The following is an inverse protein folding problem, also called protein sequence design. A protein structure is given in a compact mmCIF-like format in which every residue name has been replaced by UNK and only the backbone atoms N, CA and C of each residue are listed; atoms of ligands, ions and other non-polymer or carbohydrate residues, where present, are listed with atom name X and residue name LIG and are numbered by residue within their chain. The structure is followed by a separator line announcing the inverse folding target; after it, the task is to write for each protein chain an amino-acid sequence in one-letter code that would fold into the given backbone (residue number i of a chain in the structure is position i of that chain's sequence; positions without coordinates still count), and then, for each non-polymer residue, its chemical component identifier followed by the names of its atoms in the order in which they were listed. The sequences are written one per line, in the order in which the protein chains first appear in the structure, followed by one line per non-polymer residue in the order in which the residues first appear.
data_IF_538338977028
#
_entry.id   IF_538338977028
#
_cell.length_a   1.000
_cell.length_b   1.000
_cell.length_c   1.000
_cell.angle_alpha   90.00
_cell.angle_beta   90.00
_cell.angle_gamma   90.00
#
_symmetry.space_group_name_H-M   'P 1'
#
loop_
_entity.id
_entity.type
_entity.pdbx_description
1 polymer ?
#
# COMPACT_ATOMS: atom_id res chain seq x y z
N UNK A 1 22.94 -9.62 -8.58
CA UNK A 1 21.97 -9.64 -7.70
C UNK A 1 21.39 -10.44 -8.43
N UNK A 2 20.41 -11.63 -8.19
CA UNK A 2 19.69 -11.98 -9.07
C UNK A 2 18.47 -10.93 -8.48
N UNK A 3 17.66 -10.31 -9.76
CA UNK A 3 16.73 -9.38 -9.77
C UNK A 3 15.42 -10.94 -9.30
N UNK A 4 14.94 -10.63 -8.27
CA UNK A 4 13.87 -11.66 -8.03
C UNK A 4 12.26 -10.98 -8.98
N UNK A 5 12.33 -12.12 -10.31
CA UNK A 5 10.74 -11.23 -11.22
C UNK A 5 9.55 -11.30 -10.07
N UNK A 6 8.58 -10.30 -10.47
CA UNK A 6 7.60 -10.12 -9.65
C UNK A 6 6.25 -11.46 -10.54
N UNK A 7 5.63 -12.31 -9.18
CA UNK A 7 5.23 -13.24 -10.27
C UNK A 7 3.73 -12.74 -10.46
N UNK A 8 3.39 -13.50 -11.50
CA UNK A 8 2.13 -13.13 -12.56
C UNK A 8 1.02 -12.57 -11.23
N UNK A 9 0.15 -11.62 -11.39
CA UNK A 9 -0.98 -11.13 -10.71
C UNK A 9 -2.00 -11.37 -11.20
N UNK A 10 -3.11 -10.98 -10.43
CA UNK A 10 -4.61 -11.17 -11.49
C UNK A 10 -5.02 -9.32 -11.24
N UNK A 11 -6.25 -9.67 -11.70
CA UNK A 11 -7.24 -8.17 -12.19
C UNK A 11 -8.06 -8.27 -11.35
N UNK A 12 -8.82 -7.20 -11.08
CA UNK A 12 -10.56 -7.01 -10.48
C UNK A 12 -10.57 -5.73 -11.05
N UNK A 13 -11.82 -5.43 -11.40
CA UNK A 13 -12.31 -4.45 -11.95
C UNK A 13 -13.27 -3.99 -10.59
N UNK A 14 -12.81 -2.78 -9.78
CA UNK A 14 -13.46 -2.39 -8.98
C UNK A 14 -14.31 -0.87 -8.55
N UNK A 15 -15.03 -1.10 -9.63
CA UNK A 15 -16.13 0.05 -10.29
C UNK A 15 -15.63 1.51 -10.54
N UNK A 16 -16.16 2.61 -11.22
CA UNK A 16 -15.47 3.89 -11.88
C UNK A 16 -14.70 3.40 -12.83
N UNK A 17 -14.43 2.50 -13.39
CA UNK A 17 -13.73 2.35 -14.60
C UNK A 17 -12.04 1.80 -14.58
N UNK A 18 -11.98 1.35 -13.27
CA UNK A 18 -10.74 1.05 -12.84
C UNK A 18 -10.51 -0.02 -12.65
N UNK A 19 -9.38 -0.88 -12.56
CA UNK A 19 -8.93 -2.07 -12.66
C UNK A 19 -7.98 -2.10 -11.54
N UNK A 20 -7.71 -2.57 -10.61
CA UNK A 20 -6.80 -3.01 -9.87
C UNK A 20 -6.21 -4.41 -9.96
N UNK A 21 -4.57 -4.65 -9.87
CA UNK A 21 -3.74 -5.50 -10.16
C UNK A 21 -4.21 -5.75 -8.91
N UNK A 22 -3.48 -6.96 -8.84
CA UNK A 22 -3.32 -7.80 -7.30
C UNK A 22 -2.60 -9.12 -7.16
N UNK A 23 -1.64 -9.56 -6.09
CA UNK A 23 -1.43 -10.96 -5.96
C UNK A 23 -2.37 -11.71 -5.03
N UNK A 24 -2.28 -12.35 -4.87
CA UNK A 24 -3.39 -13.77 -3.93
C UNK A 24 -2.55 -14.82 -3.13
N UNK A 25 -2.68 -15.30 -2.38
CA UNK A 25 -2.05 -16.38 -1.68
C UNK A 25 -2.91 -17.13 -0.70
N UNK A 26 -3.23 -18.41 -0.05
CA UNK A 26 -3.59 -19.03 0.78
C UNK A 26 -4.86 -18.91 1.10
N UNK A 27 -5.40 -19.99 1.88
CA UNK A 27 -6.82 -20.79 1.57
C UNK A 27 -7.70 -20.14 2.44
N UNK A 28 -7.33 -19.04 3.58
CA UNK A 28 -8.62 -18.23 3.64
C UNK A 28 -9.09 -19.27 5.20
N UNK A 29 -8.64 -19.82 5.91
CA UNK A 29 -9.21 -20.87 6.72
C UNK A 29 -9.05 -19.81 8.10
N UNK A 30 -8.40 -19.16 8.73
CA UNK A 30 -7.77 -18.73 9.51
C UNK A 30 -8.18 -16.94 8.85
N UNK A 31 -9.36 -16.48 7.96
CA UNK A 31 -9.76 -15.33 7.32
C UNK A 31 -8.51 -14.66 6.32
N UNK A 32 -9.54 -13.68 6.24
CA UNK A 32 -8.40 -12.80 5.05
C UNK A 32 -7.82 -11.74 5.69
N UNK A 33 -6.24 -11.28 4.95
CA UNK A 33 -5.59 -10.09 5.21
C UNK A 33 -5.07 -9.58 4.12
N UNK A 34 -5.80 -8.32 4.32
CA UNK A 34 -5.48 -7.42 2.94
C UNK A 34 -4.08 -6.11 3.09
N UNK A 35 -3.26 -6.41 2.17
CA UNK A 35 -2.33 -5.23 2.67
C UNK A 35 -2.25 -4.52 1.45
N UNK A 36 -1.73 -3.22 2.28
CA UNK A 36 -1.99 -1.62 1.29
C UNK A 36 -0.65 -1.21 1.51
N UNK A 37 0.02 -0.64 0.16
CA UNK A 37 1.39 -0.37 0.20
C UNK A 37 1.61 1.03 0.73
N UNK A 38 2.95 1.66 0.43
CA UNK A 38 2.79 3.06 0.82
C UNK A 38 3.06 3.39 -0.94
N UNK A 39 3.52 4.74 -0.62
CA UNK A 39 3.85 5.57 -1.60
C UNK A 39 5.48 5.87 -2.01
N UNK A 40 5.58 6.31 -2.92
CA UNK A 40 6.96 6.53 -3.68
C UNK A 40 7.24 5.43 -5.15
N UNK A 41 8.24 6.23 -5.64
CA UNK A 41 8.63 5.36 -7.39
C UNK A 41 8.99 4.14 -7.11
N UNK A 42 8.27 3.44 -7.84
CA UNK A 42 8.04 1.52 -8.02
C UNK A 42 7.57 1.16 -6.71
N UNK A 43 6.88 2.02 -5.98
CA UNK A 43 6.51 1.08 -5.19
C UNK A 43 4.67 0.45 -5.20
N UNK A 44 4.92 -0.87 -4.98
CA UNK A 44 3.56 -1.66 -5.00
C UNK A 44 3.19 -2.69 -4.48
N UNK A 45 2.50 -3.72 -4.18
CA UNK A 45 1.78 -4.09 -3.10
C UNK A 45 3.02 -5.60 -3.05
N UNK A 46 3.61 -6.36 -4.44
CA UNK A 46 4.37 -6.99 -4.30
C UNK A 46 6.09 -6.19 -3.23
N UNK A 47 6.49 -5.43 -3.89
CA UNK A 47 7.62 -4.54 -3.73
C UNK A 47 7.26 -4.68 -2.41
N UNK A 48 6.06 -3.79 -1.18
CA UNK A 48 6.22 -3.79 0.20
C UNK A 48 6.17 -5.58 0.84
N UNK A 49 5.14 -6.06 0.33
CA UNK A 49 5.00 -7.49 1.01
C UNK A 49 5.56 -8.13 0.56
N UNK A 50 6.44 -8.76 -0.43
CA UNK A 50 7.05 -10.33 -0.80
C UNK A 50 7.80 -10.72 -0.01
N UNK A 51 7.88 -10.38 1.59
CA UNK A 51 8.53 -10.91 2.53
C UNK A 51 7.66 -11.22 3.45
N UNK A 52 6.26 -10.58 3.22
CA UNK A 52 5.38 -10.98 4.51
C UNK A 52 3.97 -11.72 4.37
N UNK A 53 3.50 -11.63 2.85
CA UNK A 53 2.07 -12.34 2.80
C UNK A 53 2.67 -13.80 2.44
N UNK A 54 3.64 -13.68 1.52
CA UNK A 54 3.77 -15.51 1.42
C UNK A 54 3.65 -16.64 2.96
N UNK A 55 4.51 -16.12 3.97
CA UNK A 55 4.25 -16.34 5.17
C UNK A 55 2.76 -16.47 5.78
N UNK A 56 2.11 -15.40 5.63
CA UNK A 56 1.05 -15.60 6.16
C UNK A 56 -0.12 -16.77 5.25
N UNK A 57 0.20 -16.56 4.67
CA UNK A 57 -0.94 -17.55 3.57
C UNK A 57 -0.01 -19.23 3.69
N UNK A 58 0.95 -19.32 4.19
CA UNK A 58 1.39 -20.45 4.85
C UNK A 58 1.08 -20.69 6.35
N UNK A 59 0.27 -19.36 6.76
CA UNK A 59 -0.68 -19.85 7.96
C UNK A 59 -1.99 -20.18 8.15
N UNK A 60 -2.19 -20.24 6.88
CA UNK A 60 -3.60 -20.31 6.44
C UNK A 60 -4.93 -19.16 6.40
N UNK A 61 -3.72 -17.89 5.89
CA UNK A 61 -4.27 -16.77 6.21
C UNK A 61 -5.07 -16.67 4.19
N UNK A 62 -5.94 -16.08 3.67
CA UNK A 62 -5.87 -15.87 2.39
C UNK A 62 -5.11 -14.17 2.50
N UNK A 63 -4.09 -14.11 1.94
CA UNK A 63 -3.58 -13.00 1.76
C UNK A 63 -3.94 -12.49 0.22
N UNK A 64 -4.37 -11.25 0.43
CA UNK A 64 -4.76 -10.25 -1.03
C UNK A 64 -3.89 -8.78 -0.79
N UNK A 65 -2.90 -8.75 -1.72
CA UNK A 65 -2.03 -7.75 -1.68
C UNK A 65 -1.85 -7.07 -3.08
N UNK A 66 -2.82 -5.83 -3.40
CA UNK A 66 -3.02 -4.90 -4.45
C UNK A 66 -2.13 -4.02 -4.79
N UNK A 67 -2.04 -3.44 -5.73
CA UNK A 67 -1.02 -2.15 -6.11
C UNK A 67 -2.75 -1.44 -6.48
N UNK A 68 -2.39 -0.31 -5.37
CA UNK A 68 -3.31 0.81 -5.42
C UNK A 68 -3.03 1.52 -6.64
N UNK A 69 -4.36 2.39 -7.03
CA UNK A 69 -4.38 2.86 -8.21
C UNK A 69 -3.35 4.14 -8.06
N UNK A 70 -3.05 4.00 -9.54
CA UNK A 70 -2.09 4.79 -9.81
C UNK A 70 -0.25 4.28 -9.72
N UNK A 71 -0.30 2.96 -9.52
CA UNK A 71 1.31 2.46 -8.91
C UNK A 71 1.06 0.67 -9.61
N UNK A 72 2.11 0.08 -9.64
CA UNK A 72 2.39 -0.78 -10.20
C UNK A 72 1.46 -1.36 -11.39
N UNK A 73 0.87 -1.98 -11.72
CA UNK A 73 0.50 -2.92 -12.83
C UNK A 73 -1.30 -2.16 -12.73
N UNK A 74 -1.31 -1.89 -11.85
CA UNK A 74 -3.05 -0.63 -11.84
C UNK A 74 -3.61 0.40 -12.38
N UNK A 75 -4.41 0.65 -12.92
CA UNK A 75 -5.25 1.74 -13.46
C UNK A 75 -4.73 3.11 -12.84
N UNK A 76 -3.96 3.35 -14.12
CA UNK A 76 -3.14 4.96 -13.91
C UNK A 76 -3.79 5.98 -14.68
N UNK A 77 -5.50 6.48 -13.74
CA UNK A 77 -6.02 7.85 -15.01
C UNK A 77 -5.39 9.30 -14.78
N UNK A 78 -5.10 9.36 -16.07
CA UNK A 78 -5.30 10.90 -16.48
C UNK A 78 -5.63 11.44 -15.58
N UNK A 79 -6.72 11.91 -15.26
CA UNK A 79 -7.95 12.93 -14.83
C UNK A 79 -7.94 12.55 -13.46
N UNK A 80 -7.73 13.23 -12.32
CA UNK A 80 -7.72 13.34 -11.11
C UNK A 80 -7.02 13.43 -9.84
N UNK A 81 -7.32 14.34 -9.03
CA UNK A 81 -6.71 14.81 -7.57
C UNK A 81 -7.74 13.02 -7.11
N UNK A 82 -6.91 11.93 -6.60
CA UNK A 82 -8.40 10.92 -6.23
C UNK A 82 -7.53 11.47 -4.54
N UNK A 83 -9.35 11.49 -3.63
CA UNK A 83 -9.47 11.38 -1.76
C UNK A 83 -8.41 10.13 -1.40
N UNK A 84 -8.63 10.35 -0.06
CA UNK A 84 -8.26 8.64 0.47
C UNK A 84 -9.55 8.07 0.48
N UNK A 85 -10.68 8.83 0.49
CA UNK A 85 -11.86 8.00 0.40
C UNK A 85 -12.67 7.66 -0.86
N UNK A 86 -12.10 8.47 -2.26
CA UNK A 86 -11.69 7.35 -3.33
C UNK A 86 -10.75 6.46 -3.27
N UNK A 87 -9.57 6.49 -2.83
CA UNK A 87 -8.83 5.03 -2.89
C UNK A 87 -9.73 4.10 -1.74
N UNK A 88 -9.91 4.61 -0.83
CA UNK A 88 -10.57 3.51 -0.65
C UNK A 88 -11.81 2.53 -0.62
N UNK A 89 -12.53 3.54 -1.39
CA UNK A 89 -13.97 2.90 -2.19
C UNK A 89 -13.41 1.98 -2.99
N UNK A 90 -12.13 1.95 -3.54
CA UNK A 90 -11.56 1.22 -4.77
C UNK A 90 -11.32 -0.05 -3.82
N UNK A 91 -10.62 0.12 -2.64
CA UNK A 91 -10.19 -1.25 -2.07
C UNK A 91 -11.28 -1.83 -1.51
N UNK A 92 -12.65 -1.35 -1.50
CA UNK A 92 -14.38 -1.78 -0.86
C UNK A 92 -14.26 -2.61 -2.45
N UNK A 93 -14.36 -1.75 -3.54
CA UNK A 93 -14.61 -2.59 -4.96
C UNK A 93 -13.95 -3.36 -5.06
N UNK A 94 -12.63 -3.62 -4.47
CA UNK A 94 -11.79 -4.56 -4.34
C UNK A 94 -12.05 -5.93 -3.90
N UNK A 95 -12.17 -5.66 -2.13
CA UNK A 95 -13.12 -6.91 -1.26
C UNK A 95 -14.31 -7.03 -2.01
N UNK A 96 -14.86 -6.52 -2.24
CA UNK A 96 -16.25 -6.92 -2.92
C UNK A 96 -16.30 -7.86 -4.20
N UNK A 97 -15.65 -7.56 -5.07
CA UNK A 97 -15.04 -8.52 -6.29
C UNK A 97 -14.57 -10.17 -5.85
N UNK A 98 -13.85 -9.85 -5.13
CA UNK A 98 -13.40 -10.98 -4.47
C UNK A 98 -14.16 -12.14 -3.15
N UNK A 99 -15.48 -11.24 -3.12
CA UNK A 99 -16.47 -11.88 -1.87
C UNK A 99 -15.80 -11.69 -0.67
N UNK A 100 -15.21 -10.65 0.10
CA UNK A 100 -14.68 -10.79 1.16
C UNK A 100 -15.44 -9.70 1.99
N UNK A 101 -16.22 -10.31 2.66
CA UNK A 101 -17.08 -8.96 3.71
C UNK A 101 -16.24 -8.69 4.66
N UNK A 102 -15.29 -8.98 4.85
CA UNK A 102 -14.37 -8.57 5.96
C UNK A 102 -13.08 -9.10 6.15
N UNK A 103 -12.03 -8.27 6.48
CA UNK A 103 -10.32 -8.75 6.47
C UNK A 103 -9.50 -7.56 7.34
N UNK A 104 -8.66 -8.16 7.87
CA UNK A 104 -7.51 -7.88 8.93
C UNK A 104 -6.99 -6.64 7.85
N UNK A 105 -6.54 -5.31 8.03
CA UNK A 105 -6.19 -4.63 7.09
C UNK A 105 -4.60 -3.99 7.97
N UNK A 106 -3.36 -4.69 6.79
CA UNK A 106 -2.02 -4.25 7.20
C UNK A 106 -1.86 -3.15 5.69
N UNK A 107 -1.76 -1.89 6.67
CA UNK A 107 -1.09 -0.59 5.82
C UNK A 107 0.21 0.20 6.11
N UNK A 108 1.11 0.29 5.24
CA UNK A 108 2.70 0.92 5.18
C UNK A 108 2.24 1.98 4.94
N UNK A 109 2.76 3.18 5.98
CA UNK A 109 2.93 5.11 5.27
C UNK A 109 1.63 4.88 4.50
N UNK A 110 1.93 6.28 3.27
CA UNK A 110 -0.20 6.11 2.82
C UNK A 110 -0.69 5.04 2.93
N UNK A 111 0.13 3.93 2.92
CA UNK A 111 -1.27 2.84 2.76
C UNK A 111 -1.78 2.46 4.12
N UNK A 112 -1.42 3.31 5.20
CA UNK A 112 -1.65 3.61 6.90
C UNK A 112 -2.87 4.88 6.75
N UNK A 113 -2.78 5.61 6.19
CA UNK A 113 -3.56 6.34 6.01
C UNK A 113 -5.16 5.99 5.33
N UNK A 114 -4.68 5.38 4.34
CA UNK A 114 -5.80 4.81 3.57
C UNK A 114 -6.80 3.51 4.06
N UNK A 115 -5.74 2.36 4.81
CA UNK A 115 -6.54 1.50 6.01
C UNK A 115 -7.41 2.21 6.52
N UNK A 116 -6.91 3.68 7.93
CA UNK A 116 -7.68 3.90 8.14
C UNK A 116 -9.03 4.74 8.11
N UNK A 117 -8.87 4.98 6.62
CA UNK A 117 -9.92 5.60 6.18
C UNK A 117 -11.16 5.13 5.49
N UNK A 118 -10.22 3.01 5.38
CA UNK A 118 -11.41 2.14 5.35
C UNK A 118 -11.86 2.00 6.35
N UNK A 119 -11.82 2.18 7.82
CA UNK A 119 -12.14 1.39 8.46
C UNK A 119 -12.75 3.36 9.39
N UNK A 120 -12.95 3.94 8.74
CA UNK A 120 -13.86 5.03 9.45
C UNK A 120 -14.93 5.28 7.77
N UNK A 121 -14.76 4.53 7.05
CA UNK A 121 -15.82 5.06 5.63
C UNK A 121 -16.24 3.36 5.76
N UNK A 122 -15.80 2.65 5.94
CA UNK A 122 -16.59 0.70 5.80
C UNK A 122 -16.11 0.32 7.18
N UNK A 123 -16.17 0.55 8.23
CA UNK A 123 -16.12 -0.34 9.49
C UNK A 123 -16.25 -1.63 9.78
N UNK A 124 -17.88 -1.98 8.47
CA UNK A 124 -17.98 -3.49 8.00
C UNK A 124 -17.27 -3.99 7.89
N UNK A 125 -16.39 -3.42 7.02
CA UNK A 125 -15.12 -4.60 6.17
C UNK A 125 -14.10 -4.58 6.97
N UNK A 126 -13.72 -4.00 8.44
CA UNK A 126 -12.40 -4.23 8.79
C UNK A 126 -12.41 -5.21 10.01
N UNK A 127 -11.75 -6.09 10.22
CA UNK A 127 -11.76 -6.89 11.54
C UNK A 127 -10.38 -6.52 12.62
N UNK A 128 -9.80 -5.79 11.98
CA UNK A 128 -8.28 -5.67 12.49
C UNK A 128 -7.57 -4.28 11.89
N UNK A 129 -7.05 -3.22 12.27
CA UNK A 129 -5.97 -2.81 11.50
C UNK A 129 -4.71 -3.12 12.63
N UNK A 130 -3.65 -3.22 11.36
CA UNK A 130 -2.13 -3.27 11.51
C UNK A 130 -1.70 -2.01 11.03
N UNK A 131 -0.89 -1.26 11.64
CA UNK A 131 -0.36 0.17 11.09
C UNK A 131 0.70 0.39 10.85
N UNK A 132 1.79 0.37 9.96
CA UNK A 132 3.16 0.43 9.99
C UNK A 132 3.49 1.81 9.74
N UNK A 133 3.84 2.81 10.64
CA UNK A 133 4.56 4.32 10.29
C UNK A 133 3.44 4.73 9.15
N UNK A 134 2.09 4.82 9.84
CA UNK A 134 0.75 5.10 9.02
C UNK A 134 0.80 6.70 8.67
N UNK A 135 0.50 7.03 7.19
CA UNK A 135 0.27 8.50 7.02
C UNK A 135 -0.76 9.24 7.87
N UNK A 136 -1.82 10.30 8.00
CA UNK A 136 -1.80 11.00 8.49
C UNK A 136 -2.59 11.21 9.42
N UNK A 137 -1.73 10.80 10.66
CA UNK A 137 -1.73 10.85 12.04
C UNK A 137 -1.57 12.09 12.63
N UNK A 138 0.16 12.68 12.06
CA UNK A 138 0.10 13.79 12.29
C UNK A 138 -0.26 15.16 11.08
N UNK A 139 0.13 16.55 11.96
CA UNK A 139 -0.27 17.56 11.20
C UNK A 139 0.73 17.90 9.79
N UNK A 140 0.64 18.44 8.91
CA UNK A 140 1.24 18.85 7.78
C UNK A 140 2.47 19.72 7.66
N UNK A 141 2.28 20.31 9.18
CA UNK A 141 3.74 21.04 9.32
C UNK A 141 4.36 20.20 10.22
N UNK A 142 4.24 19.57 11.00
CA UNK A 142 4.44 17.79 11.93
C UNK A 142 5.81 17.30 10.53
N UNK A 143 5.14 16.68 9.86
CA UNK A 143 5.50 16.01 8.73
C UNK A 143 6.64 16.47 8.24
N UNK A 144 6.44 18.21 7.79
CA UNK A 144 7.40 18.83 6.40
C UNK A 144 8.69 19.83 7.77
N UNK A 145 8.19 19.00 9.09
CA UNK A 145 9.21 19.27 9.92
C UNK A 145 10.62 18.35 10.01
N UNK A 146 10.19 17.11 9.81
CA UNK A 146 10.77 15.74 9.98
C UNK A 146 11.93 16.21 8.80
N UNK A 147 12.87 15.70 8.95
CA UNK A 147 14.35 15.67 8.05
C UNK A 147 14.15 14.47 6.86
N UNK A 148 13.98 13.67 7.37
CA UNK A 148 13.62 12.71 6.33
C UNK A 148 12.74 12.98 5.44
N UNK A 149 11.65 13.24 5.82
CA UNK A 149 10.42 13.71 4.58
C UNK A 149 11.03 14.95 3.83
N UNK A 150 11.83 15.99 4.61
CA UNK A 150 12.50 17.10 3.66
C UNK A 150 13.89 16.70 2.98
N UNK A 151 14.34 15.44 3.14
CA UNK A 151 15.23 14.62 2.28
C UNK A 151 14.88 14.34 1.20
N UNK A 152 13.22 13.82 1.40
CA UNK A 152 12.60 12.72 0.43
C UNK A 152 12.35 13.71 -0.56
N UNK A 153 11.69 14.95 -0.05
CA UNK A 153 10.85 16.05 -0.77
C UNK A 153 12.19 16.43 -1.93
N UNK A 154 13.85 16.87 -1.38
CA UNK A 154 14.61 17.14 -2.05
C UNK A 154 14.87 16.47 -3.13
N UNK A 155 15.23 15.34 -2.95
CA UNK A 155 15.63 14.08 -3.97
C UNK A 155 14.30 13.99 -5.12
N UNK A 156 13.23 13.86 -4.91
CA UNK A 156 12.04 13.72 -5.15
C UNK A 156 11.92 14.98 -6.57
N UNK A 157 12.10 16.15 -6.13
CA UNK A 157 11.66 17.25 -6.43
C UNK A 157 13.38 18.53 -7.29
N UNK A 158 14.36 18.12 -6.41
CA UNK A 158 15.36 19.20 -7.09
C UNK A 158 16.44 18.77 -7.46
N UNK A 159 16.67 17.20 -6.64
CA UNK A 159 18.28 16.24 -7.13
C UNK A 159 18.13 15.09 -7.73
N UNK A 160 16.91 14.81 -8.10
CA UNK A 160 16.41 13.90 -8.93
C UNK A 160 16.82 12.11 -8.07
N UNK A 161 16.35 11.37 -8.85
CA UNK A 161 16.09 10.00 -8.40
C UNK A 161 17.49 9.47 -8.87
N UNK A 162 18.82 8.90 -7.99
CA UNK A 162 19.83 7.97 -8.01
C UNK A 162 20.15 7.12 -6.87
N UNK A 163 20.55 6.00 -7.10
CA UNK A 163 21.59 5.39 -6.22
C UNK A 163 22.08 6.47 -4.96
N UNK A 164 22.77 7.09 -5.24
CA UNK A 164 22.98 8.20 -4.25
C UNK A 164 22.18 8.79 -3.49
N UNK A 165 21.50 9.38 -4.11
CA UNK A 165 20.35 10.69 -3.04
C UNK A 165 19.45 9.51 -2.55
N UNK A 166 19.15 8.47 -3.19
CA UNK A 166 18.13 7.67 -2.65
C UNK A 166 19.08 6.96 -1.07
N UNK A 167 20.37 6.44 -0.79
CA UNK A 167 21.24 6.21 0.10
C UNK A 167 20.89 7.52 1.55
N UNK A 168 21.07 8.56 1.14
CA UNK A 168 21.09 9.54 1.77
C UNK A 168 19.94 9.79 2.23
N UNK A 169 18.66 9.64 1.65
CA UNK A 169 17.27 9.58 2.25
C UNK A 169 17.01 8.45 3.15
N UNK A 170 17.61 6.79 3.07
CA UNK A 170 17.63 5.82 3.99
C UNK A 170 18.42 6.01 4.74
N UNK A 171 19.22 6.63 4.80
CA UNK A 171 20.28 6.99 6.01
C UNK A 171 19.93 7.91 7.23
N UNK A 172 18.91 9.00 6.71
CA UNK A 172 17.85 10.17 7.46
C UNK A 172 16.71 9.51 8.30
N UNK A 173 16.07 7.82 7.61
CA UNK A 173 15.32 7.24 7.46
C UNK A 173 15.03 6.13 8.88
N UNK A 174 16.68 5.36 9.22
CA UNK A 174 17.05 4.04 9.05
C UNK A 174 17.58 5.14 11.05
N UNK A 175 16.85 4.07 12.20
CA UNK A 175 17.34 4.63 13.24
C UNK A 175 18.76 3.32 13.64
N UNK A 176 19.87 3.94 12.63
CA UNK A 176 20.91 3.24 13.43
C UNK A 176 21.15 3.12 15.23
N UNK A 177 21.03 2.44 15.93
CA UNK A 177 21.29 2.01 16.97
C UNK A 177 22.89 1.13 16.99
#
# INVERSE_FOLDING_TARGET
MVVEAVPEGKYAEVGGGVTMHYHEAGSGERGVVLFVHGSGPGASGWSNFKGNYPFLAEQGYRTIVPDTMGYGYSSKPEDGAFSLSDVAAQYKGLLDSLGVERATIVGNSQGGAIAITLALDYPELVDKLVLMAPGGLETRETYMAMEGIKAMIRVLYKEGISKETMRKVFTLQLHDE
#
